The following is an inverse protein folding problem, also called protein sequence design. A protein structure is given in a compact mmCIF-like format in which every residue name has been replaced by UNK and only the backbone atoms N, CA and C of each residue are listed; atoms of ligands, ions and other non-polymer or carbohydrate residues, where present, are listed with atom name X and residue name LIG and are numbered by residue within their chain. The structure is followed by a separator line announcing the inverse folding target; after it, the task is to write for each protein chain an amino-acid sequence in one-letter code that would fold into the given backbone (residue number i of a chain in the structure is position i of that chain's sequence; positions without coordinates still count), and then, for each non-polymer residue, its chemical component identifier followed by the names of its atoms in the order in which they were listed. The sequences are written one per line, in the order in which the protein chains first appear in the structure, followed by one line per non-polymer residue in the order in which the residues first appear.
data_IF_886000929256
#
_entry.id   IF_886000929256
#
_cell.length_a   1.000
_cell.length_b   1.000
_cell.length_c   1.000
_cell.angle_alpha   90.00
_cell.angle_beta   90.00
_cell.angle_gamma   90.00
#
_symmetry.space_group_name_H-M   'P 1'
#
loop_
_entity.id
_entity.type
_entity.pdbx_description
1 polymer ?
#
# COMPACT_ATOMS: atom_id res chain seq x y z
N UNK A 1 -10.04 33.07 17.46
CA UNK A 1 -11.09 31.56 17.26
C UNK A 1 -10.16 30.46 16.90
N UNK A 2 -10.96 29.46 17.00
CA UNK A 2 -10.25 27.77 17.52
C UNK A 2 -10.37 27.15 15.94
N UNK A 3 -8.93 27.09 15.43
CA UNK A 3 -9.16 26.46 13.69
C UNK A 3 -9.77 25.08 14.13
N UNK A 4 -10.62 24.89 12.94
CA UNK A 4 -11.32 23.56 13.12
C UNK A 4 -10.89 23.07 11.33
N UNK A 5 -10.31 21.81 11.06
CA UNK A 5 -9.99 21.41 10.16
C UNK A 5 -10.72 20.24 9.69
N UNK A 6 -11.55 19.34 8.61
CA UNK A 6 -11.92 18.07 8.98
C UNK A 6 -10.63 17.31 7.80
N UNK A 7 -10.34 15.98 7.84
CA UNK A 7 -9.85 15.20 7.33
C UNK A 7 -10.81 13.69 6.84
N UNK A 8 -10.55 12.91 5.91
CA UNK A 8 -10.98 12.35 5.35
C UNK A 8 -9.45 10.80 5.24
N UNK A 9 -10.15 10.04 5.80
CA UNK A 9 -9.17 8.49 5.97
C UNK A 9 -9.71 7.31 5.41
N UNK A 10 -9.50 6.13 5.17
CA UNK A 10 -10.11 4.77 5.43
C UNK A 10 -10.40 4.43 6.91
N UNK A 11 -11.85 3.25 6.06
CA UNK A 11 -12.00 2.58 7.78
C UNK A 11 -11.77 1.25 8.13
N UNK A 12 -10.64 1.45 8.69
CA UNK A 12 -9.60 0.17 9.62
C UNK A 12 -9.03 0.76 10.27
N UNK A 13 -8.33 -0.18 11.71
CA UNK A 13 -7.78 0.59 12.79
C UNK A 13 -6.58 1.32 12.34
N UNK A 14 -6.52 0.79 11.53
CA UNK A 14 -4.52 1.07 10.78
C UNK A 14 -4.56 2.40 10.07
N UNK A 15 -5.78 2.58 9.71
CA UNK A 15 -5.68 4.34 9.25
C UNK A 15 -6.38 4.94 9.87
N UNK A 16 -7.50 4.50 10.52
CA UNK A 16 -8.36 5.28 10.96
C UNK A 16 -7.88 6.13 12.71
N UNK A 17 -7.67 4.47 13.61
CA UNK A 17 -7.51 5.00 14.84
C UNK A 17 -5.97 5.78 15.31
N UNK A 18 -5.31 5.72 14.46
CA UNK A 18 -3.83 6.78 14.31
C UNK A 18 -3.91 8.50 13.82
N UNK A 19 -4.88 8.64 13.06
CA UNK A 19 -5.33 9.97 12.69
C UNK A 19 -6.22 10.57 14.19
N UNK A 20 -6.87 9.54 14.48
CA UNK A 20 -8.05 10.25 16.51
C UNK A 20 -7.15 10.92 16.69
N UNK A 21 -5.56 9.75 17.53
CA UNK A 21 -4.71 9.86 18.35
C UNK A 21 -4.06 10.97 18.05
N UNK A 22 -3.23 10.92 16.91
CA UNK A 22 -2.38 12.43 16.62
C UNK A 22 -2.76 13.58 16.39
N UNK A 23 -4.57 13.39 16.30
CA UNK A 23 -5.30 15.01 16.40
C UNK A 23 -5.88 15.57 17.28
N UNK A 24 -5.81 14.65 18.43
CA UNK A 24 -6.00 14.50 20.02
C UNK A 24 -4.91 15.49 20.35
N UNK A 25 -3.51 14.85 20.28
CA UNK A 25 -2.55 15.74 20.55
C UNK A 25 -2.19 16.56 19.79
N UNK A 26 -2.32 17.00 18.75
CA UNK A 26 -2.54 18.05 18.36
C UNK A 26 -2.99 19.31 18.78
N UNK A 27 -4.30 18.80 19.07
CA UNK A 27 -5.26 20.11 19.78
C UNK A 27 -4.61 20.33 20.81
N UNK A 28 -3.94 18.99 21.71
CA UNK A 28 -3.29 19.67 23.25
C UNK A 28 -2.09 20.87 22.69
N UNK A 29 -1.54 20.31 21.50
CA UNK A 29 -0.33 21.50 21.62
C UNK A 29 -0.60 22.47 20.64
N UNK A 30 -1.61 23.07 19.99
CA UNK A 30 -1.72 23.71 19.22
C UNK A 30 -2.87 24.79 19.25
N UNK A 31 -4.23 24.06 19.87
CA UNK A 31 -5.14 24.14 19.92
C UNK A 31 -6.25 24.13 18.72
N UNK A 32 -5.53 23.68 17.37
CA UNK A 32 -6.31 23.15 16.06
C UNK A 32 -7.31 22.10 16.40
N UNK A 33 -8.19 21.62 16.30
CA UNK A 33 -9.39 20.88 16.53
C UNK A 33 -9.34 20.20 15.12
N UNK A 34 -9.31 18.67 14.75
CA UNK A 34 -9.19 18.12 13.55
C UNK A 34 -9.87 17.03 13.60
N UNK A 35 -11.06 16.83 13.00
CA UNK A 35 -12.13 15.86 12.79
C UNK A 35 -12.16 15.04 11.60
N UNK A 36 -12.18 13.47 11.77
CA UNK A 36 -11.65 12.54 10.80
C UNK A 36 -13.05 12.17 10.34
N UNK A 37 -13.77 11.73 9.33
CA UNK A 37 -14.24 10.74 8.53
C UNK A 37 -13.60 9.97 8.14
N UNK A 38 -14.39 8.72 7.68
CA UNK A 38 -13.86 7.24 7.40
C UNK A 38 -14.21 6.67 5.98
N UNK A 39 -14.24 5.83 4.72
CA UNK A 39 -14.87 5.55 3.88
C UNK A 39 -14.17 4.11 3.66
N UNK A 40 -15.07 2.90 3.37
CA UNK A 40 -14.20 2.26 3.08
C UNK A 40 -13.03 1.67 1.99
N UNK A 41 -12.49 0.50 2.09
CA UNK A 41 -11.36 0.58 1.72
C UNK A 41 -11.17 0.72 0.33
N UNK A 42 -12.14 0.32 -0.58
CA UNK A 42 -12.40 0.20 -1.76
C UNK A 42 -13.38 1.61 -2.33
N UNK A 43 -13.48 2.56 -1.42
CA UNK A 43 -13.98 3.65 -1.75
C UNK A 43 -12.89 4.60 -2.02
N UNK A 44 -11.84 4.63 -0.72
CA UNK A 44 -10.80 5.04 -0.36
C UNK A 44 -9.83 4.91 -2.15
N UNK A 45 -9.90 3.93 -2.77
CA UNK A 45 -9.08 3.05 -3.54
C UNK A 45 -9.50 3.95 -4.86
N UNK A 46 -10.01 4.26 -4.59
CA UNK A 46 -11.25 4.83 -6.46
C UNK A 46 -12.22 6.12 -6.33
N UNK A 47 -12.37 6.14 -5.01
CA UNK A 47 -13.20 7.64 -4.96
C UNK A 47 -12.10 9.19 -5.63
N UNK A 48 -12.68 10.12 -6.34
CA UNK A 48 -11.84 10.75 -7.28
C UNK A 48 -11.43 11.92 -6.47
N UNK A 49 -10.41 12.20 -6.26
CA UNK A 49 -9.45 13.26 -4.78
C UNK A 49 -10.43 14.49 -4.91
N UNK A 50 -10.02 15.14 -6.26
CA UNK A 50 -10.89 16.44 -6.30
C UNK A 50 -11.70 17.00 -5.45
N UNK A 51 -12.91 15.48 -5.51
CA UNK A 51 -14.37 15.17 -4.90
C UNK A 51 -13.77 15.59 -3.38
N UNK A 52 -13.39 15.31 -3.00
CA UNK A 52 -12.75 15.13 -1.26
C UNK A 52 -12.21 16.58 -1.36
N UNK A 53 -11.39 16.50 -2.25
CA UNK A 53 -10.68 18.02 -1.71
C UNK A 53 -11.71 19.44 -1.52
N UNK A 54 -12.98 18.89 -2.60
CA UNK A 54 -14.20 19.92 -2.12
C UNK A 54 -14.94 20.06 -0.89
N UNK A 55 -14.30 18.74 -0.12
CA UNK A 55 -15.41 18.30 1.51
C UNK A 55 -14.36 18.74 2.74
N UNK A 56 -12.33 18.57 2.75
CA UNK A 56 -11.60 18.41 3.63
C UNK A 56 -10.88 18.69 3.41
N UNK A 57 -10.21 19.27 4.29
CA UNK A 57 -8.86 19.77 4.36
C UNK A 57 -7.85 18.97 4.09
N UNK A 58 -7.74 18.28 5.10
CA UNK A 58 -6.92 16.98 4.78
C UNK A 58 -7.04 15.46 4.47
N UNK A 59 -6.59 14.92 3.79
CA UNK A 59 -6.90 14.00 2.72
C UNK A 59 -5.51 13.31 2.93
N UNK A 60 -6.22 11.63 3.39
CA UNK A 60 -4.89 10.71 2.97
C UNK A 60 -5.35 9.91 1.80
N UNK A 61 -4.22 10.17 0.80
CA UNK A 61 -4.43 9.19 -0.46
C UNK A 61 -3.33 8.24 -1.20
N UNK A 62 -3.27 7.41 -1.92
CA UNK A 62 -2.58 6.48 -2.56
C UNK A 62 -1.37 7.65 -3.25
N UNK A 63 -0.22 6.63 -3.34
CA UNK A 63 0.70 7.86 -4.31
C UNK A 63 0.32 7.93 -5.68
N UNK A 64 -0.45 6.83 -6.85
CA UNK A 64 -0.56 6.76 -8.07
C UNK A 64 -1.51 7.71 -8.57
N UNK A 65 -2.53 8.58 -7.44
CA UNK A 65 -3.30 9.38 -7.65
C UNK A 65 -2.34 11.25 -8.07
N UNK A 66 -1.29 11.14 -7.90
CA UNK A 66 -0.67 12.33 -7.92
C UNK A 66 -0.20 12.73 -9.21
N UNK A 67 -0.73 12.04 -10.85
CA UNK A 67 -1.04 13.06 -11.67
C UNK A 67 -2.18 12.95 -11.75
N UNK A 68 -3.20 12.67 -11.56
CA UNK A 68 -4.84 13.09 -11.82
C UNK A 68 -5.09 14.28 -10.84
N UNK A 69 -4.16 14.51 -9.67
CA UNK A 69 -4.45 15.96 -9.12
C UNK A 69 -3.39 16.92 -9.46
N UNK A 70 -2.39 16.66 -10.05
CA UNK A 70 -1.69 17.75 -10.38
C UNK A 70 -2.20 18.34 -12.01
N UNK A 71 -3.23 17.63 -12.38
CA UNK A 71 -4.13 18.65 -13.49
C UNK A 71 -5.50 18.97 -13.04
N UNK A 72 -5.86 18.24 -12.00
CA UNK A 72 -7.10 18.98 -11.33
C UNK A 72 -6.99 20.42 -10.37
N UNK A 73 -5.35 20.49 -10.01
CA UNK A 73 -5.56 21.68 -8.74
C UNK A 73 -5.94 21.78 -7.86
N UNK A 74 -5.97 20.64 -7.12
CA UNK A 74 -6.63 20.14 -6.02
C UNK A 74 -6.39 19.84 -4.80
N UNK A 75 -4.98 19.39 -4.52
CA UNK A 75 -4.42 20.12 -3.78
C UNK A 75 -3.47 20.63 -3.77
N UNK A 76 -2.96 21.38 -2.23
CA UNK A 76 -1.62 22.51 -1.96
C UNK A 76 -0.19 21.32 -2.14
N UNK A 77 0.68 21.74 -3.39
CA UNK A 77 2.12 20.99 -3.11
C UNK A 77 2.61 21.55 -1.38
N UNK A 78 3.36 20.83 -1.04
CA UNK A 78 3.52 20.40 0.73
C UNK A 78 5.49 21.05 0.84
N UNK A 79 5.71 21.72 -0.25
CA UNK A 79 7.34 22.24 -0.38
C UNK A 79 7.19 23.91 0.52
N UNK A 80 7.98 23.68 0.86
CA UNK A 80 7.92 24.91 1.87
C UNK A 80 9.40 25.51 2.45
N UNK A 81 9.82 26.75 1.85
CA UNK A 81 11.30 27.58 2.23
C UNK A 81 11.31 27.62 3.41
N UNK A 82 10.40 27.87 4.37
CA UNK A 82 10.48 28.23 5.53
C UNK A 82 10.44 27.10 6.46
N UNK A 83 10.54 25.67 5.99
CA UNK A 83 10.29 24.43 6.88
C UNK A 83 11.28 23.46 6.41
N UNK A 84 12.23 23.87 5.33
CA UNK A 84 13.17 22.92 4.60
C UNK A 84 13.75 22.18 5.57
N UNK A 85 13.96 22.20 6.45
CA UNK A 85 14.67 21.33 7.26
C UNK A 85 13.89 20.29 7.42
N UNK A 86 12.80 20.79 8.33
CA UNK A 86 11.74 19.24 8.55
C UNK A 86 11.69 19.08 7.71
N UNK A 87 11.18 19.28 6.48
CA UNK A 87 10.63 18.10 4.95
C UNK A 87 12.06 17.40 4.54
N UNK A 88 13.22 17.99 4.34
CA UNK A 88 14.54 17.26 4.54
C UNK A 88 14.44 16.19 5.49
N UNK A 89 13.95 16.27 6.93
CA UNK A 89 14.14 15.30 8.11
C UNK A 89 13.34 14.12 7.33
N UNK A 90 11.95 14.82 7.19
CA UNK A 90 11.05 13.34 6.87
C UNK A 90 11.51 12.95 5.61
N UNK A 91 11.97 13.60 4.01
CA UNK A 91 12.53 12.49 3.37
C UNK A 91 13.65 11.91 3.46
N UNK A 92 14.80 12.75 4.15
CA UNK A 92 15.41 11.20 4.88
C UNK A 92 15.57 10.34 5.61
N UNK A 93 14.32 10.02 6.54
CA UNK A 93 13.52 9.08 7.61
C UNK A 93 12.45 8.13 6.85
N UNK A 94 12.10 9.03 5.81
CA UNK A 94 10.71 7.79 5.32
C UNK A 94 11.38 6.24 4.65
N UNK A 95 11.09 5.29 4.46
CA UNK A 95 10.85 4.10 4.63
C UNK A 95 11.20 3.79 3.40
N UNK A 96 11.93 3.19 2.54
CA UNK A 96 11.85 2.75 1.03
C UNK A 96 11.84 4.45 0.29
N UNK A 97 10.92 3.61 -0.75
CA UNK A 97 10.57 4.80 -1.76
C UNK A 97 9.67 5.37 -1.46
N UNK A 98 8.94 5.70 0.00
CA UNK A 98 7.60 6.14 0.34
C UNK A 98 7.70 7.79 -0.05
N UNK A 99 8.53 8.25 0.38
CA UNK A 99 8.95 9.74 0.11
C UNK A 99 8.72 10.54 -1.44
N UNK A 100 9.64 10.03 -2.09
CA UNK A 100 9.31 10.05 -3.63
C UNK A 100 8.55 9.47 -4.32
N UNK A 101 7.48 8.82 -4.18
CA UNK A 101 6.57 8.15 -4.67
C UNK A 101 5.18 9.15 -4.71
N UNK A 102 5.58 10.03 -3.89
CA UNK A 102 4.32 11.28 -3.99
C UNK A 102 5.43 12.75 -4.58
N UNK A 103 6.51 12.83 -4.91
CA UNK A 103 6.96 13.21 -5.67
C UNK A 103 6.66 13.31 -7.48
N UNK A 104 5.88 14.46 -7.33
CA UNK A 104 5.65 14.88 -8.84
C UNK A 104 5.51 16.05 -9.89
N UNK A 105 6.30 15.87 -10.89
CA UNK A 105 6.55 17.24 -11.76
C UNK A 105 7.39 18.48 -10.86
N UNK A 106 8.27 17.99 -9.83
CA UNK A 106 9.26 18.53 -8.80
C UNK A 106 8.41 19.22 -7.90
N UNK A 107 7.34 18.78 -7.36
CA UNK A 107 6.34 18.96 -6.36
C UNK A 107 6.15 18.08 -5.42
N UNK A 108 6.39 18.10 -4.15
CA UNK A 108 5.56 16.86 -3.21
C UNK A 108 4.12 17.13 -3.18
N UNK A 109 3.33 16.43 -3.01
CA UNK A 109 2.06 16.42 -2.85
C UNK A 109 1.02 16.04 -1.58
N UNK A 110 1.95 14.83 -1.23
CA UNK A 110 1.93 14.28 0.40
C UNK A 110 3.02 14.08 0.85
N UNK A 111 2.86 13.89 2.74
CA UNK A 111 3.56 13.28 3.07
C UNK A 111 3.49 11.69 3.88
N UNK A 112 4.54 10.94 3.62
CA UNK A 112 4.35 9.35 3.28
C UNK A 112 3.60 9.36 4.85
N UNK A 113 2.36 8.87 5.65
CA UNK A 113 1.76 8.50 6.76
C UNK A 113 2.48 6.90 7.09
N UNK A 114 1.53 6.21 5.88
CA UNK A 114 1.80 5.10 6.16
C UNK A 114 2.29 4.11 4.96
N UNK A 115 3.41 2.95 5.63
CA UNK A 115 4.18 2.59 4.45
C UNK A 115 4.09 0.97 4.48
N UNK A 116 3.66 0.75 3.20
CA UNK A 116 3.17 -0.91 2.76
C UNK A 116 4.05 -1.28 1.37
N UNK A 117 4.54 -2.88 1.67
CA UNK A 117 4.36 -3.63 -0.01
C UNK A 117 3.36 -4.87 0.30
N UNK A 118 3.29 -5.24 -0.63
CA UNK A 118 3.11 -6.75 -0.77
C UNK A 118 4.02 -7.51 -0.17
N UNK A 119 4.17 -8.06 1.13
CA UNK A 119 4.52 -9.08 2.09
C UNK A 119 4.14 -10.28 1.37
N UNK A 120 5.25 -11.68 2.41
CA UNK A 120 4.34 -12.61 2.93
C UNK A 120 3.61 -12.36 4.42
N UNK A 121 2.85 -13.10 4.67
CA UNK A 121 1.88 -13.34 5.96
C UNK A 121 1.82 -14.70 6.24
N UNK A 122 1.79 -14.84 7.20
CA UNK A 122 1.90 -16.75 8.08
C UNK A 122 1.72 -16.73 9.16
N UNK A 123 1.21 -17.56 9.56
CA UNK A 123 0.61 -18.25 11.03
C UNK A 123 1.61 -18.70 11.85
N UNK A 124 2.20 -17.76 12.86
CA UNK A 124 3.19 -18.48 13.12
C UNK A 124 2.97 -19.49 14.29
N UNK A 125 1.80 -19.86 15.03
CA UNK A 125 1.48 -21.08 15.34
C UNK A 125 0.83 -22.35 14.53
N UNK A 126 0.83 -21.99 13.27
CA UNK A 126 0.54 -23.52 12.50
C UNK A 126 2.30 -23.67 11.37
N UNK A 127 3.06 -22.49 11.38
CA UNK A 127 4.08 -22.47 10.59
C UNK A 127 5.16 -22.20 11.13
N UNK A 128 6.32 -22.78 11.63
CA UNK A 128 7.44 -22.27 12.56
C UNK A 128 8.04 -21.68 12.00
N UNK A 129 8.25 -21.01 10.65
CA UNK A 129 8.94 -20.58 9.95
C UNK A 129 8.69 -19.90 8.57
N UNK A 130 9.21 -18.21 7.99
CA UNK A 130 8.06 -18.34 6.73
C UNK A 130 9.47 -18.67 5.42
N UNK A 131 8.00 -18.83 4.77
CA UNK A 131 8.62 -19.72 3.12
C UNK A 131 9.69 -18.91 2.49
N UNK A 132 10.32 -19.62 2.06
CA UNK A 132 11.58 -18.42 1.40
C UNK A 132 11.53 -18.67 -0.04
N UNK A 133 10.90 -19.74 -0.20
CA UNK A 133 10.87 -20.23 -2.44
C UNK A 133 9.57 -19.82 -2.48
N UNK A 134 9.00 -19.41 -3.42
CA UNK A 134 8.00 -19.60 -4.27
C UNK A 134 7.39 -20.70 -4.68
N UNK A 135 8.82 -21.45 -4.89
CA UNK A 135 7.80 -22.85 -5.24
C UNK A 135 7.45 -23.55 -4.21
N UNK A 136 7.45 -23.47 -2.76
CA UNK A 136 7.10 -23.96 -1.40
C UNK A 136 5.77 -23.46 -1.57
N UNK A 137 5.45 -22.27 -1.93
CA UNK A 137 4.00 -21.84 -1.55
C UNK A 137 3.05 -22.43 -2.51
N UNK A 138 3.98 -22.69 -4.03
CA UNK A 138 2.59 -23.54 -4.75
C UNK A 138 2.24 -25.06 -3.89
N UNK A 139 3.26 -25.25 -3.37
CA UNK A 139 3.13 -26.72 -2.87
C UNK A 139 2.07 -26.59 -1.70
N UNK A 140 2.02 -25.71 -0.90
CA UNK A 140 1.42 -25.12 0.47
C UNK A 140 -0.64 -25.02 -0.33
N UNK A 141 -0.29 -24.31 -1.62
CA UNK A 141 -1.31 -23.73 -2.31
C UNK A 141 -1.80 -25.05 -2.43
N UNK A 142 -1.33 -26.51 -3.35
CA UNK A 142 -2.06 -27.84 -3.32
C UNK A 142 -2.19 -28.29 -2.37
N UNK A 143 -1.70 -28.03 -1.09
CA UNK A 143 -2.17 -28.66 0.13
C UNK A 143 -4.01 -28.08 0.75
N UNK A 144 -3.94 -26.77 0.07
CA UNK A 144 -4.73 -25.97 0.59
C UNK A 144 -4.66 -25.48 1.70
N UNK A 145 -3.51 -24.95 2.14
CA UNK A 145 -2.83 -24.47 3.18
C UNK A 145 -2.80 -22.89 2.73
N UNK A 146 -2.96 -22.44 1.53
CA UNK A 146 -2.31 -20.75 1.26
C UNK A 146 -3.55 -20.35 0.30
N UNK A 147 -3.60 -18.90 0.39
CA UNK A 147 -4.50 -18.19 -0.26
C UNK A 147 -3.84 -16.86 -0.29
N UNK A 148 -4.02 -16.04 -1.80
CA UNK A 148 -3.68 -14.80 -2.48
C UNK A 148 -5.04 -14.27 -2.30
N UNK A 149 -4.91 -12.70 -1.76
CA UNK A 149 -5.90 -11.96 -2.31
C UNK A 149 -5.83 -11.65 -4.13
N UNK A 150 -6.66 -11.68 -4.81
CA UNK A 150 -6.89 -11.56 -6.36
C UNK A 150 -7.79 -10.90 -6.43
N UNK A 151 -8.86 -10.17 -5.81
CA UNK A 151 -9.74 -9.01 -5.99
C UNK A 151 -8.96 -8.06 -6.86
N UNK A 152 -9.65 -7.11 -7.56
CA UNK A 152 -8.99 -6.28 -8.48
C UNK A 152 -9.40 -4.99 -7.18
N UNK A 153 -7.92 -4.34 -6.99
CA UNK A 153 -6.31 -3.55 -7.48
C UNK A 153 -5.43 -5.02 -7.41
N UNK A 154 -5.67 -6.00 -6.47
CA UNK A 154 -4.51 -7.19 -5.81
C UNK A 154 -4.35 -7.83 -6.76
N UNK A 155 -4.75 -8.56 -7.95
CA UNK A 155 -4.43 -9.12 -8.97
C UNK A 155 -3.14 -8.10 -10.05
N UNK A 156 -3.26 -7.10 -10.09
CA UNK A 156 -2.55 -6.41 -10.74
C UNK A 156 -1.28 -6.42 -9.88
N UNK A 157 -1.65 -5.88 -8.60
CA UNK A 157 -0.19 -5.48 -7.44
C UNK A 157 0.65 -6.76 -7.88
N UNK A 158 0.04 -8.10 -7.73
CA UNK A 158 0.72 -9.59 -7.89
C UNK A 158 1.55 -9.33 -9.40
N UNK A 159 0.54 -9.28 -9.46
CA UNK A 159 1.61 -9.09 -11.59
C UNK A 159 2.92 -7.87 -11.60
N UNK A 160 2.68 -7.16 -11.09
CA UNK A 160 3.83 -5.94 -11.03
C UNK A 160 5.05 -6.19 -9.99
N UNK A 161 4.66 -7.12 -8.87
CA UNK A 161 5.38 -7.81 -7.66
C UNK A 161 6.37 -8.67 -8.40
N UNK A 162 5.85 -9.48 -9.17
CA UNK A 162 6.58 -10.86 -9.52
C UNK A 162 6.96 -10.05 -11.15
N UNK A 163 7.05 -9.39 -11.73
CA UNK A 163 7.41 -8.78 -13.07
C UNK A 163 8.66 -8.12 -12.64
N UNK A 164 8.69 -7.04 -11.53
CA UNK A 164 9.86 -6.63 -11.15
C UNK A 164 10.74 -7.73 -10.44
N UNK A 165 10.35 -8.18 -9.59
CA UNK A 165 11.37 -9.45 -9.37
C UNK A 165 12.14 -10.77 -9.80
N UNK A 166 11.40 -10.68 -11.19
CA UNK A 166 11.83 -11.61 -12.44
C UNK A 166 13.06 -10.58 -12.95
N UNK A 167 12.94 -9.47 -12.70
CA UNK A 167 14.00 -8.25 -13.58
C UNK A 167 13.24 -7.73 -14.62
N UNK A 168 12.20 -7.78 -15.29
CA UNK A 168 11.32 -7.27 -15.97
C UNK A 168 10.21 -6.16 -15.22
N UNK A 169 10.55 -5.25 -14.72
CA UNK A 169 9.86 -4.30 -14.11
C UNK A 169 9.06 -3.88 -15.45
N UNK A 170 7.18 -3.43 -14.95
CA UNK A 170 6.37 -3.04 -15.59
C UNK A 170 7.07 -1.78 -16.18
N UNK A 171 6.46 -1.33 -17.16
CA UNK A 171 6.69 0.52 -17.34
C UNK A 171 6.04 1.09 -17.05
N UNK A 172 6.99 2.48 -16.31
CA UNK A 172 6.01 3.75 -16.33
C UNK A 172 6.09 5.08 -17.35
N UNK A 173 6.04 4.53 -18.24
CA UNK A 173 6.38 5.33 -19.38
C UNK A 173 5.68 4.61 -20.53
N UNK A 174 4.89 4.79 -21.76
CA UNK A 174 4.57 4.20 -23.15
C UNK A 174 5.31 3.96 -23.59
N UNK A 175 5.20 3.04 -24.93
CA UNK A 175 3.43 2.44 -25.05
C UNK A 175 3.16 1.27 -24.30
N UNK A 176 4.10 0.36 -24.02
CA UNK A 176 3.51 -1.02 -23.98
C UNK A 176 4.19 -1.10 -22.08
N UNK A 177 3.18 -1.58 -21.68
CA UNK A 177 3.10 -1.67 -20.28
C UNK A 177 4.53 -3.17 -19.46
N UNK A 178 4.55 -3.91 -20.28
CA UNK A 178 5.48 -5.10 -20.09
C UNK A 178 5.43 -5.59 -21.72
N UNK A 179 7.02 -6.08 -21.45
CA UNK A 179 6.90 -6.69 -23.42
C UNK A 179 6.41 -8.46 -23.10
N UNK A 180 5.80 -9.13 -23.90
CA UNK A 180 4.90 -9.63 -24.23
C UNK A 180 5.53 -11.22 -23.47
N UNK A 181 6.77 -11.34 -23.95
CA UNK A 181 7.24 -12.89 -23.40
C UNK A 181 7.70 -12.57 -21.83
N UNK A 182 8.26 -11.41 -21.47
CA UNK A 182 7.75 -11.37 -19.71
C UNK A 182 6.72 -11.33 -19.08
N UNK A 183 5.65 -10.82 -19.72
CA UNK A 183 4.39 -10.62 -18.78
C UNK A 183 3.57 -12.01 -19.16
N UNK A 184 4.31 -13.26 -20.47
CA UNK A 184 3.74 -14.03 -20.05
C UNK A 184 4.29 -15.12 -18.63
N UNK A 185 5.49 -14.84 -18.78
CA UNK A 185 6.19 -15.67 -17.62
C UNK A 185 6.07 -15.32 -16.13
N UNK A 186 5.43 -13.88 -16.26
CA UNK A 186 4.57 -13.82 -14.96
C UNK A 186 2.99 -14.28 -14.28
N UNK A 187 2.40 -14.13 -15.58
CA UNK A 187 1.14 -14.99 -15.86
C UNK A 187 1.54 -16.48 -16.00
N UNK A 188 2.19 -16.79 -16.28
CA UNK A 188 2.84 -18.51 -15.80
C UNK A 188 3.42 -19.19 -14.04
N UNK A 189 3.45 -17.92 -13.74
CA UNK A 189 3.97 -18.28 -12.05
C UNK A 189 2.69 -17.70 -11.64
N UNK A 190 1.70 -16.51 -11.88
CA UNK A 190 0.00 -16.35 -11.29
C UNK A 190 -0.48 -17.80 -11.90
N UNK A 191 -0.52 -17.91 -12.54
CA UNK A 191 -1.82 -19.35 -12.85
C UNK A 191 -1.31 -20.66 -12.13
N UNK A 192 0.10 -20.73 -11.79
CA UNK A 192 0.55 -21.86 -10.91
C UNK A 192 0.31 -21.59 -9.46
N UNK A 193 0.24 -20.04 -9.04
CA UNK A 193 -0.05 -20.44 -8.15
C UNK A 193 -1.64 -20.15 -7.99
N UNK A 194 -2.38 -19.58 -8.37
CA UNK A 194 -4.01 -19.97 -8.28
C UNK A 194 -4.83 -20.75 -8.79
N UNK A 195 -4.35 -21.67 -9.33
CA UNK A 195 -4.54 -23.24 -9.75
C UNK A 195 -4.52 -24.13 -8.94
N UNK A 196 -3.87 -23.59 -7.92
CA UNK A 196 -3.92 -24.61 -6.49
C UNK A 196 -4.73 -24.22 -5.64
N UNK A 197 -5.33 -22.89 -5.49
CA UNK A 197 -6.09 -22.07 -4.43
C UNK A 197 -7.42 -22.12 -4.23
N UNK A 198 -7.82 -21.76 -3.34
CA UNK A 198 -9.54 -21.84 -3.79
C UNK A 198 -9.79 -20.52 -4.09
N UNK A 199 -10.95 -20.82 -4.90
CA UNK A 199 -11.87 -19.78 -6.05
C UNK A 199 -12.20 -18.56 -5.50
N UNK A 200 -12.33 -18.77 -4.33
CA UNK A 200 -12.87 -17.32 -2.89
C UNK A 200 -11.57 -16.27 -3.41
N UNK A 201 -10.59 -16.75 -3.31
CA UNK A 201 -9.53 -15.70 -3.46
C UNK A 201 -9.78 -14.75 -4.62
N UNK A 202 -10.61 -14.50 -5.83
CA UNK A 202 -10.67 -13.64 -6.62
C UNK A 202 -11.54 -12.74 -5.89
N UNK A 203 -12.25 -13.20 -5.05
CA UNK A 203 -13.24 -12.22 -3.94
C UNK A 203 -12.70 -11.01 -2.64
N UNK A 204 -11.65 -11.28 -2.38
CA UNK A 204 -11.08 -10.81 -1.28
C UNK A 204 -9.78 -10.52 -1.04
N UNK A 205 -9.91 -9.32 -0.62
CA UNK A 205 -9.03 -7.94 -0.65
C UNK A 205 -7.66 -8.46 0.46
N UNK A 206 -7.22 -8.02 0.83
CA UNK A 206 -6.12 -8.20 2.49
C UNK A 206 -6.98 -8.23 3.49
N UNK A 207 -7.51 -7.15 3.64
CA UNK A 207 -8.71 -7.33 5.22
C UNK A 207 -9.82 -8.65 4.95
N UNK A 208 -10.26 -8.79 3.96
CA UNK A 208 -10.93 -10.08 4.49
C UNK A 208 -10.37 -11.38 3.90
N UNK A 209 -8.71 -11.34 3.67
CA UNK A 209 -8.26 -12.79 3.72
C UNK A 209 -7.45 -12.59 5.22
N UNK A 210 -7.07 -11.77 5.62
CA UNK A 210 -6.40 -11.65 7.29
C UNK A 210 -7.76 -11.71 7.78
N UNK A 211 -9.17 -11.57 7.73
CA UNK A 211 -9.82 -11.99 8.66
C UNK A 211 -10.20 -13.26 8.61
N UNK A 212 -10.15 -14.09 7.20
CA UNK A 212 -10.34 -15.37 7.20
C UNK A 212 -9.29 -16.33 8.08
N UNK A 213 -7.74 -16.16 7.57
CA UNK A 213 -6.72 -16.76 7.87
C UNK A 213 -6.29 -16.21 9.31
N UNK A 214 -7.26 -15.60 10.03
CA UNK A 214 -7.39 -15.53 11.46
C UNK A 214 -7.89 -16.25 12.49
N UNK A 215 -8.97 -16.54 11.64
CA UNK A 215 -10.10 -17.69 12.39
C UNK A 215 -9.21 -18.93 13.23
N UNK A 216 -10.27 -19.58 14.43
CA UNK A 216 -9.01 -20.51 15.13
C UNK A 216 -9.09 -21.53 14.16
N UNK A 217 -10.02 -22.09 13.36
CA UNK A 217 -10.21 -23.40 12.65
C UNK A 217 -9.58 -22.95 11.11
N UNK A 218 -9.39 -22.22 10.96
CA UNK A 218 -8.86 -21.35 9.62
C UNK A 218 -7.90 -22.54 8.74
N UNK A 219 -8.09 -22.85 7.47
CA UNK A 219 -7.25 -23.73 7.19
C UNK A 219 -5.42 -23.47 6.48
N UNK A 220 -5.73 -21.94 6.15
CA UNK A 220 -5.04 -21.11 5.53
C UNK A 220 -3.73 -20.66 6.36
N UNK A 221 -2.36 -20.93 6.15
CA UNK A 221 -1.51 -20.89 6.92
C UNK A 221 -0.56 -19.66 6.50
N UNK A 222 -0.79 -19.36 5.38
CA UNK A 222 0.11 -18.46 4.48
C UNK A 222 -0.44 -17.84 3.40
N UNK A 223 0.10 -16.83 2.85
CA UNK A 223 -0.21 -15.69 1.61
C UNK A 223 0.98 -15.07 1.25
N UNK A 224 1.20 -15.57 -0.51
CA UNK A 224 2.95 -15.07 -0.70
C UNK A 224 2.91 -13.98 -0.83
N UNK A 225 2.05 -13.33 -1.46
CA UNK A 225 1.83 -11.78 -1.51
C UNK A 225 0.77 -11.01 -1.55
N UNK A 226 0.61 -9.80 -0.14
CA UNK A 226 -0.40 -9.16 0.34
C UNK A 226 0.09 -8.16 1.26
N UNK A 227 -0.60 -7.01 0.72
CA UNK A 227 -0.14 -5.51 1.73
C UNK A 227 -0.01 -6.17 3.21
N UNK A 228 0.83 -5.72 3.62
CA UNK A 228 0.96 -6.02 5.15
C UNK A 228 0.03 -5.26 6.03
N UNK A 229 -0.59 -5.63 6.98
CA UNK A 229 -1.38 -4.97 8.02
C UNK A 229 -1.38 -5.12 8.95
N UNK A 230 -0.21 -4.20 9.86
CA UNK A 230 0.40 -4.69 11.56
C UNK A 230 -0.67 -5.07 12.52
N UNK A 231 -1.65 -4.53 12.42
CA UNK A 231 -2.96 -4.86 13.34
C UNK A 231 -2.41 -5.96 13.45
N UNK A 232 -2.81 -7.30 12.58
CA UNK A 232 -3.25 -8.29 12.73
C UNK A 232 -1.93 -9.29 13.38
N UNK A 233 -1.08 -8.78 13.61
CA UNK A 233 0.30 -8.77 14.16
C UNK A 233 -0.08 -8.72 15.84
N UNK A 234 -1.02 -7.72 16.11
CA UNK A 234 -1.33 -7.70 17.64
C UNK A 234 -2.25 -8.89 18.36
N UNK A 235 -1.33 -8.85 19.65
CA UNK A 235 -2.11 -9.12 20.34
C UNK A 235 -3.64 -9.14 20.72
N UNK A 236 -4.67 -10.33 20.74
CA UNK A 236 -6.25 -9.49 20.72
C UNK A 236 -6.75 -9.07 19.56
N UNK A 237 -6.09 -8.43 18.83
CA UNK A 237 -6.70 -8.20 17.58
C UNK A 237 -7.77 -8.76 16.70
N UNK A 238 -7.22 -9.98 16.65
CA UNK A 238 -8.20 -11.12 16.12
C UNK A 238 -7.77 -12.46 17.04
N UNK A 239 -8.80 -14.02 16.35
CA UNK A 239 -8.41 -15.13 17.21
C UNK A 239 -7.10 -15.73 17.18
N UNK A 240 -6.36 -15.31 16.17
CA UNK A 240 -5.16 -16.04 15.73
C UNK A 240 -4.63 -14.73 14.87
N UNK A 241 -2.99 -14.50 15.79
CA UNK A 241 -2.11 -13.51 15.22
C UNK A 241 -1.71 -13.63 13.84
N UNK A 242 -0.94 -12.59 13.07
CA UNK A 242 -0.42 -13.00 12.00
C UNK A 242 0.92 -12.45 12.17
N UNK A 243 2.12 -13.23 11.55
CA UNK A 243 3.36 -13.12 11.36
C UNK A 243 3.76 -12.84 10.14
N UNK A 244 4.52 -11.08 9.69
CA UNK A 244 4.92 -11.02 8.37
C UNK A 244 6.79 -11.08 8.14
N UNK A 245 6.86 -11.44 6.74
CA UNK A 245 8.04 -11.46 6.41
C UNK A 245 8.45 -11.03 5.00
N UNK A 246 9.60 -11.02 4.90
CA UNK A 246 10.00 -10.66 3.63
C UNK A 246 9.39 -11.64 2.11
N UNK A 247 8.47 -10.88 1.23
CA UNK A 247 8.51 -11.73 0.64
C UNK A 247 9.32 -12.95 0.00
N UNK A 248 8.19 -13.89 -0.24
CA UNK A 248 8.61 -15.32 -1.06
C UNK A 248 10.14 -15.27 -2.29
N UNK A 249 11.08 -15.69 -2.68
CA UNK A 249 11.83 -15.32 -3.73
C UNK A 249 11.69 -16.10 -4.70
N UNK A 250 11.93 -16.12 -5.85
CA UNK A 250 12.18 -17.24 -6.93
C UNK A 250 13.94 -17.12 -7.29
N UNK A 251 14.28 -18.70 -6.78
CA UNK A 251 15.87 -18.80 -7.62
C UNK A 251 16.61 -18.10 -6.84
N UNK A 252 16.59 -17.97 -5.39
CA UNK A 252 17.60 -17.22 -4.30
C UNK A 252 17.83 -15.60 -4.47
N UNK A 253 17.01 -15.02 -5.76
CA UNK A 253 16.78 -13.74 -5.89
C UNK A 253 16.99 -13.07 -4.41
N UNK A 254 17.52 -11.61 -4.35
CA UNK A 254 16.57 -10.72 -3.02
C UNK A 254 15.10 -10.45 -3.07
N UNK A 255 14.70 -9.96 -2.13
CA UNK A 255 13.06 -9.75 -2.27
C UNK A 255 13.06 -8.66 -2.39
N UNK A 256 12.85 -8.08 -3.64
CA UNK A 256 12.93 -6.94 -4.63
C UNK A 256 11.72 -7.02 -5.15
N UNK A 257 11.25 -5.75 -5.88
CA UNK A 257 10.30 -5.39 -6.41
C UNK A 257 9.28 -5.79 -6.14
N UNK A 258 8.49 -5.64 -5.01
CA UNK A 258 7.57 -6.15 -4.71
C UNK A 258 6.94 -4.74 -4.94
N UNK A 259 5.37 -4.35 -5.55
CA UNK A 259 4.29 -3.13 -5.34
C UNK A 259 4.41 -2.44 -3.90
N UNK A 260 4.26 -0.90 -4.50
CA UNK A 260 4.78 -0.42 -3.14
C UNK A 260 3.43 0.59 -3.34
N UNK A 261 2.64 0.63 -1.65
CA UNK A 261 1.98 0.81 -1.10
C UNK A 261 1.82 1.93 0.02
N UNK A 262 1.21 1.50 0.46
CA UNK A 262 0.79 2.78 1.85
C UNK A 262 0.47 3.72 1.47
N UNK A 263 0.12 5.07 2.79
CA UNK A 263 -0.43 6.15 2.17
C UNK A 263 0.09 7.39 2.36
N UNK A 264 -0.27 8.86 2.12
CA UNK A 264 0.25 9.63 2.48
C UNK A 264 -0.45 10.86 2.67
N UNK A 265 -0.34 11.67 3.79
CA UNK A 265 -1.14 12.71 4.00
C UNK A 265 -1.24 14.08 3.00
N UNK A 266 -2.23 14.52 2.40
CA UNK A 266 -2.15 15.60 1.42
C UNK A 266 -3.54 16.96 2.24
N UNK A 267 -2.72 18.04 1.41
CA UNK A 267 -3.91 19.22 2.03
C UNK A 267 -4.56 19.94 0.55
N UNK A 268 -5.48 20.05 1.02
CA UNK A 268 -6.94 20.21 -0.08
C UNK A 268 -6.13 21.64 -0.41
N UNK A 269 -6.37 22.41 -1.78
CA UNK A 269 -6.35 23.62 -2.28
C UNK A 269 -7.40 24.60 -1.62
N UNK A 270 -8.48 24.02 -1.41
CA UNK A 270 -9.67 24.69 -0.98
C UNK A 270 -9.95 25.07 0.73
N UNK A 271 -9.16 24.26 1.62
CA UNK A 271 -9.04 24.65 2.91
C UNK A 271 -8.57 25.95 3.07
N UNK A 272 -9.61 26.74 4.18
CA UNK A 272 -9.77 27.89 4.76
C UNK A 272 -8.51 28.25 5.70
N UNK A 273 -7.60 27.02 5.70
CA UNK A 273 -6.57 27.29 6.84
C UNK A 273 -5.14 26.30 6.81
N UNK A 274 -4.22 26.95 5.37
CA UNK A 274 -3.67 25.88 4.93
C UNK A 274 -2.60 25.85 5.48
N UNK A 275 -1.83 27.05 6.08
CA UNK A 275 -0.60 27.11 6.78
C UNK A 275 -1.05 26.03 8.28
N UNK A 276 -1.92 26.00 8.83
CA UNK A 276 -2.10 24.90 10.37
C UNK A 276 -2.57 23.55 9.40
N UNK A 277 -3.55 23.46 8.15
CA UNK A 277 -3.20 21.56 7.67
C UNK A 277 -1.60 21.76 7.62
N UNK A 278 -0.72 22.34 6.72
CA UNK A 278 0.13 22.03 6.09
C UNK A 278 1.66 21.99 7.68
N UNK A 279 1.32 22.27 8.76
CA UNK A 279 1.97 22.17 9.84
C UNK A 279 1.85 20.91 10.58
N UNK A 280 0.11 20.48 10.64
CA UNK A 280 -0.53 18.96 10.62
C UNK A 280 0.56 17.60 9.72
N UNK A 281 0.48 18.32 8.69
CA UNK A 281 0.91 16.85 8.19
C UNK A 281 2.61 16.92 8.13
N UNK A 282 3.16 18.26 8.11
CA UNK A 282 4.62 17.95 8.40
C UNK A 282 4.50 17.19 9.91
N UNK A 283 3.88 17.84 11.02
CA UNK A 283 4.16 16.88 12.15
C UNK A 283 3.65 15.74 12.28
N UNK A 284 2.57 15.12 11.40
CA UNK A 284 2.41 13.98 11.75
C UNK A 284 3.14 12.91 10.85
N UNK A 285 4.03 13.45 10.11
CA UNK A 285 5.03 12.91 9.33
C UNK A 285 6.69 12.66 9.92
N UNK A 286 6.75 13.40 10.86
CA UNK A 286 7.82 13.27 11.65
C UNK A 286 8.32 12.31 12.15
N UNK A 287 9.72 12.27 12.36
CA UNK A 287 9.73 10.16 13.20
C UNK A 287 9.55 10.42 14.63
N UNK A 288 9.47 11.62 15.05
CA UNK A 288 8.92 11.40 16.39
C UNK A 288 7.54 11.22 16.95
N UNK A 289 6.72 11.09 16.09
CA UNK A 289 5.20 11.29 15.70
C UNK A 289 4.77 10.16 15.32
N UNK A 290 5.36 9.74 14.33
CA UNK A 290 5.55 8.36 13.87
C UNK A 290 6.01 7.41 14.18
N UNK A 291 7.26 7.23 15.21
CA UNK A 291 7.67 6.43 16.35
C UNK A 291 7.30 6.29 17.18
N UNK A 292 6.12 7.26 18.36
CA UNK A 292 5.26 7.31 19.22
C UNK A 292 4.00 7.32 18.67
N UNK A 293 3.36 8.60 19.06
CA UNK A 293 1.73 7.92 19.37
C UNK A 293 0.98 7.97 17.78
N UNK A 294 1.33 8.15 16.66
CA UNK A 294 0.87 7.13 15.57
C UNK A 294 1.20 5.56 15.34
N UNK A 295 2.32 4.98 15.69
CA UNK A 295 2.14 3.98 15.92
C UNK A 295 1.64 2.95 17.37
N UNK A 296 1.85 4.09 18.39
CA UNK A 296 0.74 3.50 19.84
C UNK A 296 -0.72 3.69 19.25
N UNK A 297 -1.01 4.57 18.12
CA UNK A 297 -2.44 4.32 18.08
C UNK A 297 -2.67 3.25 16.75
N UNK A 298 -1.93 2.24 16.94
CA UNK A 298 -2.58 1.22 15.90
C UNK A 298 -2.10 1.80 14.60
N UNK A 299 -1.24 2.90 13.91
CA UNK A 299 -0.76 2.96 12.71
C UNK A 299 0.32 2.00 12.53
N UNK A 300 0.47 2.32 11.31
CA UNK A 300 1.69 1.58 10.24
C UNK A 300 2.75 2.28 9.75
N UNK A 301 3.81 3.02 10.43
CA UNK A 301 4.79 4.15 10.17
C UNK A 301 5.31 3.97 9.07
N UNK A 302 5.22 5.27 8.00
CA UNK A 302 6.44 5.59 6.75
C UNK A 302 7.67 5.99 7.47
N UNK A 303 8.03 6.02 8.56
CA UNK A 303 9.44 6.45 8.35
C UNK A 303 10.19 5.62 9.80
N UNK A 304 11.49 5.46 9.37
CA UNK A 304 12.60 4.92 9.44
C UNK A 304 12.65 4.46 11.26
N UNK A 305 12.74 5.50 11.97
CA UNK A 305 12.31 5.28 13.22
C UNK A 305 11.54 4.72 14.11
N UNK A 306 10.49 4.24 13.57
CA UNK A 306 9.59 2.93 13.93
C UNK A 306 10.01 2.00 13.83
N UNK A 307 10.62 1.91 12.19
CA UNK A 307 10.91 0.58 11.74
C UNK A 307 11.86 0.23 12.76
N UNK A 308 12.79 0.78 13.31
CA UNK A 308 14.25 0.15 14.01
C UNK A 308 14.08 0.30 15.40
N UNK A 309 12.52 0.66 15.97
CA UNK A 309 12.42 0.57 17.75
C UNK A 309 11.85 -0.62 18.05
N UNK A 310 12.45 -1.10 19.24
CA UNK A 310 11.87 -1.94 19.98
C UNK A 310 11.12 -2.24 20.18
N UNK A 311 10.62 -0.96 20.90
CA UNK A 311 8.95 -0.60 21.54
C UNK A 311 8.10 -0.76 20.54
N UNK A 312 8.14 -0.02 19.39
CA UNK A 312 7.17 -0.64 18.21
C UNK A 312 7.54 -2.02 17.42
N UNK A 313 8.57 -3.03 17.47
CA UNK A 313 8.28 -3.82 16.87
C UNK A 313 8.11 -5.04 18.30
N UNK A 314 8.43 -5.07 19.11
CA UNK A 314 8.35 -5.91 20.30
C UNK A 314 6.36 -6.86 19.90
N UNK A 315 5.33 -5.82 19.91
CA UNK A 315 4.00 -5.81 19.86
C UNK A 315 3.57 -6.54 18.78
N UNK A 316 4.48 -6.15 17.84
CA UNK A 316 3.89 -6.58 16.10
C UNK A 316 4.68 -7.62 15.72
N UNK A 317 5.23 -8.95 16.48
CA UNK A 317 6.54 -9.76 15.92
C UNK A 317 7.19 -9.77 14.81
N UNK A 318 7.87 -8.29 15.55
CA UNK A 318 9.11 -7.85 14.78
C UNK A 318 8.46 -7.59 13.28
N UNK A 319 7.00 -7.41 13.04
CA UNK A 319 6.70 -6.66 11.43
C UNK A 319 7.87 -5.88 10.77
N UNK A 320 7.97 -5.03 11.57
CA UNK A 320 8.75 -3.97 10.64
C UNK A 320 10.01 -4.17 10.27
N UNK A 321 10.87 -5.25 10.83
CA UNK A 321 11.93 -5.82 10.73
C UNK A 321 12.21 -6.88 10.25
N UNK A 322 11.28 -7.70 10.21
CA UNK A 322 11.00 -8.91 8.69
C UNK A 322 10.15 -8.68 7.34
N UNK A 323 10.20 -7.61 7.29
CA UNK A 323 9.30 -6.55 6.00
C UNK A 323 10.52 -5.87 5.67
N UNK A 324 11.10 -5.34 6.22
CA UNK A 324 12.00 -3.63 5.59
C UNK A 324 12.63 -4.40 4.39
N UNK A 325 13.63 -5.21 4.33
CA UNK A 325 14.56 -5.90 2.65
C UNK A 325 13.14 -5.43 1.85
N UNK A 326 12.34 -6.27 1.65
CA UNK A 326 11.12 -6.08 0.79
C UNK A 326 10.65 -4.67 0.52
N UNK A 327 10.63 -3.99 1.58
CA UNK A 327 9.66 -2.25 1.20
C UNK A 327 11.25 -1.63 0.72
N UNK A 328 12.66 -1.31 1.17
CA UNK A 328 13.43 -0.59 0.58
C UNK A 328 13.46 -1.53 -0.98
N UNK A 329 13.34 -2.57 -1.40
CA UNK A 329 13.26 -3.04 -2.34
C UNK A 329 11.83 -2.73 -3.76
N UNK A 330 11.08 -1.87 -2.97
CA UNK A 330 9.89 -1.85 -3.57
C UNK A 330 9.68 -1.19 -4.90
N UNK A 331 8.92 -1.70 -5.72
CA UNK A 331 8.98 -1.32 -7.08
C UNK A 331 8.10 0.67 -6.68
N UNK A 332 7.58 1.14 -7.41
CA UNK A 332 6.75 2.46 -7.64
C UNK A 332 6.05 2.43 -8.86
N UNK A 333 4.68 2.06 -8.73
CA UNK A 333 3.32 2.58 -9.86
C UNK A 333 3.66 3.82 -10.72
N UNK A 334 3.38 2.90 -11.84
CA UNK A 334 2.87 4.77 -12.82
C UNK A 334 2.20 5.22 -12.00
N UNK A 335 2.52 6.58 -12.16
CA UNK A 335 1.67 7.65 -11.69
C UNK A 335 1.55 8.96 -12.89
N UNK A 336 0.91 8.47 -14.13
CA UNK A 336 0.70 9.63 -14.80
C UNK A 336 -0.93 9.83 -14.82
N UNK A 337 -1.28 10.47 -15.28
CA UNK A 337 -2.74 10.81 -15.35
C UNK A 337 -3.63 9.95 -16.05
N UNK A 338 -5.07 9.46 -15.76
CA UNK A 338 -5.09 7.70 -16.53
C UNK A 338 -4.69 6.41 -16.17
N UNK A 339 -4.00 6.82 -15.32
CA UNK A 339 -3.45 5.33 -14.52
C UNK A 339 -4.21 4.66 -13.71
N UNK A 340 -4.80 5.76 -13.14
CA UNK A 340 -5.86 4.51 -12.25
C UNK A 340 -6.82 3.84 -12.84
N UNK A 341 -7.81 4.24 -14.03
CA UNK A 341 -8.35 3.84 -14.65
C UNK A 341 -7.82 2.48 -15.43
N UNK A 342 -6.53 2.66 -15.80
CA UNK A 342 -5.58 1.43 -16.72
C UNK A 342 -5.29 0.15 -15.12
N UNK A 343 -5.17 0.68 -13.99
CA UNK A 343 -5.13 -0.20 -12.76
C UNK A 343 -6.15 -1.36 -12.78
N UNK A 344 -7.40 -0.41 -12.57
CA UNK A 344 -8.83 -0.88 -12.87
C UNK A 344 -8.96 -1.73 -13.77
N UNK A 345 -9.14 -1.90 -14.76
CA UNK A 345 -9.27 -2.67 -15.87
C UNK A 345 -8.37 -3.62 -16.25
N UNK A 346 -6.91 -3.11 -15.23
CA UNK A 346 -5.90 -4.33 -15.77
C UNK A 346 -5.82 -5.40 -15.02
N UNK A 347 -6.24 -4.46 -13.72
CA UNK A 347 -6.77 -5.86 -12.59
C UNK A 347 -7.64 -6.23 -12.88
N UNK A 348 -8.91 -6.46 -13.51
CA UNK A 348 -10.28 -6.74 -13.88
C UNK A 348 -9.33 -8.67 -14.94
N UNK A 349 -8.72 -7.68 -15.92
CA UNK A 349 -8.21 -8.61 -16.69
C UNK A 349 -7.64 -9.71 -16.45
N UNK A 350 -6.65 -9.12 -15.38
CA UNK A 350 -5.93 -10.22 -15.01
C UNK A 350 -6.52 -11.24 -14.26
N UNK A 351 -7.39 -10.46 -13.62
CA UNK A 351 -8.46 -11.95 -12.70
C UNK A 351 -9.10 -12.64 -13.30
N UNK A 352 -10.44 -11.68 -14.55
CA UNK A 352 -10.74 -12.83 -15.40
C UNK A 352 -10.00 -14.07 -16.54
N UNK A 353 -9.05 -12.84 -16.72
CA UNK A 353 -8.01 -13.90 -17.47
C UNK A 353 -7.63 -14.99 -16.93
N UNK A 354 -6.93 -15.13 -15.33
CA UNK A 354 -6.35 -16.52 -15.05
C UNK A 354 -7.60 -17.26 -14.98
N UNK A 355 -8.94 -16.91 -14.39
CA UNK A 355 -9.43 -17.59 -13.88
C UNK A 355 -10.85 -18.27 -15.19
N UNK A 356 -10.47 -17.80 -16.03
CA UNK A 356 -11.06 -18.57 -17.81
C UNK A 356 -10.18 -19.32 -18.33
N UNK A 357 -9.30 -19.28 -18.01
CA UNK A 357 -8.05 -19.90 -19.08
C UNK A 357 -7.33 -18.83 -20.45
N UNK A 358 -7.79 -17.70 -20.32
CA UNK A 358 -7.68 -16.86 -21.50
C UNK A 358 -6.00 -16.73 -21.67
N UNK A 359 -5.28 -17.35 -22.53
CA UNK A 359 -4.20 -17.22 -23.30
C UNK A 359 -3.27 -15.96 -23.04
N UNK A 360 -2.59 -16.34 -22.20
CA UNK A 360 -1.41 -15.23 -21.94
C UNK A 360 -1.11 -14.18 -22.75
N UNK A 361 -0.47 -14.48 -23.74
CA UNK A 361 0.00 -13.72 -24.97
C UNK A 361 -1.27 -12.60 -25.52
N UNK A 362 -2.71 -13.27 -25.42
CA UNK A 362 -4.04 -12.06 -25.59
C UNK A 362 -3.86 -11.41 -24.50
N UNK A 363 -3.84 -12.06 -23.12
CA UNK A 363 -3.88 -10.81 -22.41
C UNK A 363 -3.44 -9.40 -21.70
N UNK A 364 -2.11 -10.37 -22.58
CA UNK A 364 -0.94 -8.98 -22.30
C UNK A 364 -0.44 -8.03 -23.28
N UNK A 365 -1.18 -8.28 -24.63
CA UNK A 365 -1.68 -7.45 -25.33
C UNK A 365 -2.81 -6.90 -25.38
N UNK A 366 -3.84 -6.75 -24.99
CA UNK A 366 -4.88 -6.34 -24.13
C UNK A 366 -4.76 -5.46 -22.82
N UNK A 367 -3.17 -5.62 -21.89
CA UNK A 367 -3.06 -4.76 -21.15
C UNK A 367 -2.10 -3.37 -22.32
N UNK A 368 -1.17 -4.42 -22.72
CA UNK A 368 -0.49 -3.24 -23.36
C UNK A 368 -1.14 -2.09 -24.26
N UNK A 369 -2.42 -2.72 -25.09
CA UNK A 369 -2.94 -1.47 -25.56
C UNK A 369 -3.52 -0.68 -24.34
N UNK A 370 -4.01 -1.10 -23.34
CA UNK A 370 -5.34 -0.16 -22.38
C UNK A 370 -4.02 1.08 -21.94
N UNK A 371 -2.73 0.60 -21.23
CA UNK A 371 -1.59 1.47 -20.74
C UNK A 371 -1.21 1.76 -21.65
N UNK A 372 -1.15 2.01 -23.28
CA UNK A 372 -0.84 2.73 -24.04
C UNK A 372 -1.95 4.28 -24.29
N UNK A 373 -3.48 3.67 -24.15
CA UNK A 373 -4.33 4.77 -24.14
C UNK A 373 -4.52 5.16 -22.95
N UNK A 374 -3.95 5.14 -21.92
CA UNK A 374 -4.28 5.48 -20.47
C UNK A 374 -3.34 7.03 -20.45
N UNK A 375 -2.31 6.87 -21.85
CA UNK A 375 -1.50 8.18 -21.72
C UNK A 375 -2.31 9.06 -22.45
N UNK A 376 -2.80 8.92 -23.38
CA UNK A 376 -4.32 9.68 -24.45
C UNK A 376 -5.27 10.24 -23.38
N UNK A 377 -5.54 10.37 -22.15
CA UNK A 377 -6.79 10.97 -21.31
C UNK A 377 -6.15 12.46 -20.85
#
# INVERSE_FOLDING_TARGET
MMVKLKGMTWSHPRGYDPMIACSKEWQEKTGVEISWEKRSLQDFETFPVEELAARYDLIVIDHPHVGQITRENCLLPLGDAAHADEIAAIAAGTVGRSYPSYNWQGCQWAFPLDAATQVQAYRPDRLSAPVKDLAEFVTLAREGRAILPMRPPHSLMTFITLAAHLGTPCSIEGPDFIATADGEAVLDWMARIVAAMDSRCYEMDPIAMFDLMSQADSPYVASPFVYGYVNYSFAGFRQARIAFADMPVIDGRAPNGSALGGTGIAVSARTQAPEEAKAFARWIASGAAQAGIYADGNGQPGHADAWVSDAVNAPALDFYRNTRATLEGAYVRPRHDGYMAFQSDASEMISDGLRTGERHTVLIEKMNRRFAQSFEA
#
